data_IF_063447728582
#
_entry.id   IF_063447728582
#
_cell.length_a   1.000
_cell.length_b   1.000
_cell.length_c   1.000
_cell.angle_alpha   90.00
_cell.angle_beta   90.00
_cell.angle_gamma   90.00
#
_symmetry.space_group_name_H-M   'P 1'
#
loop_
_entity.id
_entity.type
_entity.pdbx_description
1 polymer ?
#
# COMPACT_ATOMS: atom_id res chain seq x y z
N UNK A 1 -0.93 -10.45 -13.85
CA UNK A 1 -1.33 -11.73 -15.01
C UNK A 1 -0.26 -12.38 -15.19
N UNK A 2 -0.69 -13.77 -15.20
CA UNK A 2 0.45 -14.89 -14.73
C UNK A 2 0.53 -15.90 -15.62
N UNK A 3 1.71 -15.22 -16.88
CA UNK A 3 2.13 -16.22 -18.04
C UNK A 3 3.10 -17.48 -17.59
N UNK A 4 3.62 -17.88 -18.62
CA UNK A 4 4.69 -18.70 -18.45
C UNK A 4 6.38 -17.93 -18.54
N UNK A 5 6.58 -16.88 -18.79
CA UNK A 5 7.58 -16.15 -18.95
C UNK A 5 7.54 -15.21 -18.68
N UNK A 6 5.83 -14.52 -18.43
CA UNK A 6 6.14 -12.95 -17.84
C UNK A 6 4.67 -13.41 -16.45
N UNK A 7 5.45 -12.11 -16.13
CA UNK A 7 3.83 -11.77 -14.68
C UNK A 7 4.10 -10.19 -14.93
N UNK A 8 2.76 -9.67 -15.19
CA UNK A 8 2.46 -8.49 -15.09
C UNK A 8 1.51 -8.32 -13.81
N UNK A 9 1.87 -7.30 -12.90
CA UNK A 9 1.16 -7.32 -11.83
C UNK A 9 1.11 -5.42 -11.92
N UNK A 10 -0.57 -5.37 -11.42
CA UNK A 10 -1.02 -3.73 -11.37
C UNK A 10 -1.53 -3.78 -9.91
N UNK A 11 -1.56 -2.61 -9.15
CA UNK A 11 -2.09 -2.05 -8.29
C UNK A 11 -2.76 -0.83 -8.39
N UNK A 12 -4.01 -0.43 -8.52
CA UNK A 12 -4.76 0.41 -8.37
C UNK A 12 -4.85 1.13 -6.98
N UNK A 13 -4.93 2.79 -6.76
CA UNK A 13 -4.94 3.16 -5.47
C UNK A 13 -5.33 4.36 -5.08
N UNK A 14 -6.16 4.84 -4.34
CA UNK A 14 -6.95 6.09 -3.80
C UNK A 14 -7.02 6.16 -2.87
N UNK A 15 -6.49 7.63 -2.11
CA UNK A 15 -6.93 7.93 -0.97
C UNK A 15 -8.23 8.69 -0.58
N UNK A 16 -8.48 7.73 0.42
CA UNK A 16 -10.12 8.13 1.43
C UNK A 16 -10.15 9.40 2.02
N UNK A 17 -10.08 10.58 2.04
CA UNK A 17 -10.34 11.46 2.98
C UNK A 17 -11.36 11.06 3.93
N UNK A 18 -12.64 10.56 3.59
CA UNK A 18 -13.84 10.17 4.44
C UNK A 18 -13.52 9.16 5.82
N UNK A 19 -12.32 8.65 5.53
CA UNK A 19 -11.97 7.56 6.48
C UNK A 19 -11.59 7.96 7.69
N UNK A 20 -10.77 9.84 7.83
CA UNK A 20 -10.48 9.94 8.69
C UNK A 20 -10.94 10.83 10.01
N UNK A 21 -10.90 11.21 10.90
CA UNK A 21 -11.62 12.36 11.60
C UNK A 21 -11.62 13.86 10.91
N UNK A 22 -9.99 13.75 10.25
CA UNK A 22 -9.75 15.15 9.03
C UNK A 22 -8.86 14.60 8.38
N UNK A 23 -8.56 14.71 7.53
CA UNK A 23 -8.02 14.63 6.20
C UNK A 23 -6.58 15.15 6.49
N UNK A 24 -5.79 13.60 6.43
CA UNK A 24 -4.30 13.95 6.46
C UNK A 24 -3.45 13.23 5.71
N UNK A 25 -1.86 13.93 5.64
CA UNK A 25 -0.90 13.42 4.74
C UNK A 25 -0.54 11.85 5.09
N UNK A 26 -0.85 10.85 4.48
CA UNK A 26 -0.48 9.56 4.41
C UNK A 26 1.03 9.30 4.04
N UNK A 27 1.98 9.17 5.24
CA UNK A 27 3.56 9.12 5.21
C UNK A 27 3.95 7.62 5.18
N UNK A 28 5.29 7.31 4.82
CA UNK A 28 5.61 6.12 4.78
C UNK A 28 5.19 4.94 3.73
N UNK A 29 4.54 5.74 2.83
CA UNK A 29 4.23 4.84 2.20
C UNK A 29 4.40 3.82 0.72
N UNK A 30 4.17 2.09 1.61
CA UNK A 30 5.29 0.75 1.15
C UNK A 30 4.08 0.14 0.81
N UNK A 31 4.65 -0.31 -0.57
CA UNK A 31 3.78 -1.42 -1.36
C UNK A 31 4.53 -2.62 -1.25
N UNK A 32 4.16 -3.71 -1.09
CA UNK A 32 5.11 -5.37 -1.47
C UNK A 32 4.20 -6.07 -1.49
N UNK A 33 5.05 -6.92 -2.78
CA UNK A 33 4.42 -7.88 -3.67
C UNK A 33 5.81 -9.24 -3.57
N UNK A 34 5.14 -10.44 -3.66
CA UNK A 34 5.75 -11.65 -3.64
C UNK A 34 6.04 -12.12 -5.08
N UNK A 35 6.98 -12.66 -5.74
CA UNK A 35 6.44 -12.61 -7.16
C UNK A 35 7.36 -14.37 -7.17
N UNK A 36 6.76 -15.53 -7.40
CA UNK A 36 7.71 -16.74 -7.46
C UNK A 36 8.04 -17.03 -9.18
N UNK A 37 8.15 -18.25 -9.62
CA UNK A 37 8.72 -18.30 -10.90
C UNK A 37 9.77 -17.64 -11.56
N UNK A 38 10.98 -17.45 -10.11
CA UNK A 38 12.34 -17.27 -10.73
C UNK A 38 12.67 -15.69 -11.49
N UNK A 39 12.07 -14.79 -11.00
CA UNK A 39 12.16 -13.56 -11.34
C UNK A 39 13.55 -13.60 -12.29
N UNK A 40 13.90 -13.20 -13.13
CA UNK A 40 15.34 -12.52 -13.77
C UNK A 40 15.63 -11.39 -13.94
N UNK A 41 13.98 -10.35 -14.24
CA UNK A 41 14.21 -8.76 -14.43
C UNK A 41 12.65 -8.48 -14.13
N UNK A 42 13.16 -7.14 -13.35
CA UNK A 42 11.71 -6.60 -12.93
C UNK A 42 11.35 -5.01 -14.17
N UNK A 43 10.48 -4.91 -14.48
CA UNK A 43 10.51 -3.48 -15.36
C UNK A 43 9.15 -2.71 -14.85
N UNK A 44 9.47 -1.50 -14.16
CA UNK A 44 8.21 -0.84 -12.90
C UNK A 44 8.06 0.44 -13.20
N UNK A 45 6.76 1.22 -12.98
CA UNK A 45 6.36 2.43 -12.81
C UNK A 45 5.16 2.44 -12.08
N UNK A 46 5.83 3.12 -10.91
CA UNK A 46 6.82 3.69 -10.62
C UNK A 46 7.92 2.68 -9.97
N UNK A 47 9.13 3.51 -10.14
CA UNK A 47 10.48 2.80 -9.89
C UNK A 47 10.26 2.19 -8.90
N UNK A 48 10.24 0.59 -8.79
CA UNK A 48 10.40 0.18 -7.47
C UNK A 48 11.65 -0.98 -7.14
N UNK A 49 12.20 -1.97 -6.10
CA UNK A 49 13.18 -2.21 -5.71
C UNK A 49 12.24 -3.98 -5.77
N UNK A 50 13.39 -4.75 -6.79
CA UNK A 50 12.93 -6.21 -6.55
C UNK A 50 14.62 -6.73 -5.83
N UNK A 51 14.26 -7.40 -4.72
CA UNK A 51 14.61 -8.50 -3.89
C UNK A 51 14.84 -9.87 -4.60
N UNK A 52 15.56 -10.15 -5.08
CA UNK A 52 15.33 -12.05 -5.64
C UNK A 52 15.97 -12.62 -4.71
N UNK A 53 16.38 -12.56 -3.32
CA UNK A 53 16.78 -13.70 -2.61
C UNK A 53 15.17 -13.72 -1.64
N UNK A 54 14.65 -12.71 -1.47
CA UNK A 54 13.42 -12.92 -0.73
C UNK A 54 12.12 -12.95 -1.53
N UNK A 55 12.38 -13.27 -2.58
CA UNK A 55 11.25 -12.69 -4.31
C UNK A 55 10.53 -11.65 -3.59
N UNK A 56 10.46 -10.61 -3.51
CA UNK A 56 9.69 -9.54 -3.33
C UNK A 56 10.31 -7.86 -3.84
N UNK A 57 9.42 -8.13 -4.60
CA UNK A 57 8.96 -6.53 -5.33
C UNK A 57 8.15 -5.19 -4.15
N UNK A 58 9.14 -4.38 -4.10
CA UNK A 58 8.75 -3.23 -3.23
C UNK A 58 8.98 -2.34 -3.98
N UNK A 59 7.50 -1.40 -3.48
CA UNK A 59 7.75 0.01 -3.86
C UNK A 59 7.52 1.34 -2.76
N UNK A 60 8.17 2.15 -2.79
CA UNK A 60 8.45 3.20 -1.58
C UNK A 60 7.45 4.40 -2.64
N UNK A 61 6.62 4.62 -1.89
CA UNK A 61 5.72 5.77 -2.79
C UNK A 61 5.68 7.27 -2.32
N UNK A 62 5.64 8.11 -3.00
CA UNK A 62 5.58 9.16 -2.03
C UNK A 62 4.40 9.67 -1.18
N UNK A 63 4.83 10.50 -0.14
CA UNK A 63 3.31 11.29 0.42
C UNK A 63 1.99 11.15 -0.43
N UNK A 64 1.47 10.75 0.57
CA UNK A 64 -0.47 10.57 -0.53
C UNK A 64 -1.59 11.58 0.37
N UNK A 65 -1.97 12.29 -0.24
CA UNK A 65 -2.83 13.23 0.28
C UNK A 65 -3.68 13.92 -0.49
N UNK A 66 -4.48 14.83 -0.21
CA UNK A 66 -5.75 15.75 -0.53
C UNK A 66 -5.43 17.20 -1.01
N UNK A 67 -4.51 16.91 -1.72
CA UNK A 67 -3.84 18.06 -2.79
C UNK A 67 -4.26 18.09 -4.05
N UNK A 68 -4.46 17.44 -4.61
CA UNK A 68 -4.92 17.11 -6.10
C UNK A 68 -5.34 15.80 -6.85
N UNK A 69 -5.81 15.22 -7.54
CA UNK A 69 -6.34 13.93 -8.24
C UNK A 69 -5.33 13.59 -8.46
N UNK A 70 -4.45 14.02 -8.89
CA UNK A 70 -3.13 13.38 -9.36
C UNK A 70 -1.99 12.88 -8.63
N UNK A 71 -2.19 13.07 -6.76
CA UNK A 71 -1.28 12.77 -6.11
C UNK A 71 -2.40 11.78 -5.22
N UNK A 72 -3.62 12.30 -5.10
CA UNK A 72 -4.71 11.24 -4.35
C UNK A 72 -5.32 9.42 -5.18
N UNK A 73 -4.92 9.38 -6.30
CA UNK A 73 -4.96 7.91 -6.92
C UNK A 73 -4.03 7.73 -7.79
N UNK A 74 -3.40 6.93 -8.16
CA UNK A 74 -2.32 6.31 -9.17
C UNK A 74 -2.35 5.09 -9.20
N UNK A 75 -1.36 4.00 -9.79
CA UNK A 75 -1.44 2.97 -10.14
C UNK A 75 -0.13 2.37 -10.35
N UNK A 76 0.52 1.46 -9.78
CA UNK A 76 1.25 0.74 -9.90
C UNK A 76 1.39 -0.18 -10.99
N UNK A 77 2.76 -0.12 -12.09
CA UNK A 77 2.71 -1.50 -12.97
C UNK A 77 4.01 -1.94 -12.48
N UNK A 78 3.93 -3.41 -12.75
CA UNK A 78 5.52 -3.85 -12.72
C UNK A 78 4.82 -5.49 -14.04
N UNK A 79 6.08 -5.51 -14.71
CA UNK A 79 6.33 -6.31 -15.71
C UNK A 79 7.55 -7.44 -14.88
N UNK A 80 7.50 -8.94 -14.84
CA UNK A 80 8.53 -9.58 -14.28
C UNK A 80 9.03 -10.51 -15.57
N UNK A 81 10.23 -10.84 -15.81
CA UNK A 81 10.41 -11.97 -16.61
C UNK A 81 11.04 -12.90 -16.07
N UNK A 82 10.25 -14.35 -15.94
CA UNK A 82 10.28 -15.38 -15.12
C UNK A 82 11.06 -16.26 -15.76
N UNK A 83 11.73 -17.45 -15.17
CA UNK A 83 12.69 -18.25 -15.96
C UNK A 83 11.53 -19.42 -15.46
N UNK A 84 11.13 -19.64 -14.61
CA UNK A 84 10.24 -20.81 -14.03
C UNK A 84 8.72 -20.71 -13.88
N UNK A 85 8.34 -19.57 -14.84
CA UNK A 85 6.87 -19.65 -14.88
C UNK A 85 5.56 -21.03 -15.08
N UNK A 86 4.76 -20.74 -14.86
CA UNK A 86 3.72 -19.21 -14.20
C UNK A 86 4.41 -19.08 -12.71
N UNK A 87 3.68 -17.79 -12.38
CA UNK A 87 4.03 -16.91 -11.15
C UNK A 87 2.48 -17.53 -10.70
N UNK A 88 2.18 -17.63 -9.53
CA UNK A 88 0.97 -18.07 -8.73
C UNK A 88 0.79 -16.46 -8.34
N UNK A 89 -0.28 -15.72 -8.01
CA UNK A 89 -1.00 -14.77 -7.72
C UNK A 89 -1.22 -14.67 -6.37
N UNK A 90 -0.55 -13.55 -5.56
CA UNK A 90 0.16 -13.47 -4.15
C UNK A 90 -0.83 -12.18 -3.76
N UNK A 91 -1.14 -12.23 -2.49
CA UNK A 91 -1.45 -11.53 -1.35
C UNK A 91 -0.75 -9.98 -1.73
N UNK A 92 -0.72 -8.84 -2.24
CA UNK A 92 -0.02 -7.64 -1.46
C UNK A 92 -0.57 -6.99 -0.39
N UNK A 93 0.66 -6.34 0.12
CA UNK A 93 0.51 -5.84 1.40
C UNK A 93 0.79 -4.41 1.05
N UNK A 94 0.20 -3.36 1.70
CA UNK A 94 0.80 -1.98 2.03
C UNK A 94 0.85 -1.02 2.91
N UNK A 95 1.65 -0.90 3.41
CA UNK A 95 1.71 -0.19 4.90
C UNK A 95 1.53 1.68 4.89
N UNK A 96 1.33 2.26 5.88
CA UNK A 96 1.08 3.82 5.82
C UNK A 96 1.04 3.86 7.23
N UNK A 97 1.28 5.55 7.51
CA UNK A 97 1.28 6.39 8.62
C UNK A 97 0.36 7.40 8.37
N UNK A 98 -0.44 8.29 9.29
CA UNK A 98 -0.25 9.51 9.55
C UNK A 98 -0.68 9.91 10.97
N UNK A 99 -0.24 10.99 11.23
CA UNK A 99 -0.53 12.11 12.57
C UNK A 99 -1.99 12.84 12.23
N UNK A 100 -2.05 13.22 13.52
CA UNK A 100 -2.52 14.57 13.72
C UNK A 100 -4.84 13.87 13.71
N UNK A 101 -4.47 12.91 13.30
CA UNK A 101 -6.18 12.47 12.97
C UNK A 101 -6.25 10.78 13.77
N UNK A 102 -7.42 10.77 13.69
CA UNK A 102 -7.80 8.95 14.27
C UNK A 102 -8.76 8.50 13.34
N UNK A 103 -8.45 7.28 12.89
CA UNK A 103 -9.86 6.70 12.24
C UNK A 103 -11.23 6.68 12.95
N UNK A 104 -11.13 6.51 14.27
CA UNK A 104 -12.91 6.05 15.23
C UNK A 104 -13.38 7.56 15.10
N UNK A 105 -13.05 9.04 15.15
CA UNK A 105 -13.78 9.67 15.53
C UNK A 105 -13.44 10.37 17.42
N UNK A 106 -12.67 9.29 17.55
CA UNK A 106 -12.52 8.90 18.98
C UNK A 106 -11.73 10.90 19.84
N UNK A 107 -12.57 11.10 20.79
CA UNK A 107 -11.53 12.61 21.85
C UNK A 107 -11.72 11.94 22.87
N UNK A 108 -10.75 13.13 23.54
CA UNK A 108 -10.50 12.78 24.97
C UNK A 108 -10.85 14.46 25.81
N UNK A 109 -11.27 14.12 27.26
CA UNK A 109 -11.56 15.05 27.59
C UNK A 109 -11.61 15.17 28.76
N UNK A 110 -11.02 16.41 29.65
CA UNK A 110 -11.07 15.65 31.22
C UNK A 110 -11.80 16.34 31.98
N UNK A 111 -12.33 15.85 32.75
CA UNK A 111 -13.14 16.54 33.67
C UNK A 111 -12.31 16.72 35.05
N UNK A 112 -12.66 17.54 35.80
CA UNK A 112 -12.16 17.84 37.52
C UNK A 112 -10.85 19.56 37.19
N UNK A 113 -10.82 19.78 38.52
CA UNK A 113 -9.74 21.00 38.27
C UNK A 113 -8.28 19.83 39.05
N UNK A 114 -7.11 20.24 38.49
CA UNK A 114 -5.97 20.06 39.06
C UNK A 114 -4.63 19.20 38.47
N UNK A 115 -5.79 19.05 36.81
CA UNK A 115 -5.00 18.71 35.84
C UNK A 115 -4.81 19.48 34.61
N UNK A 116 -4.05 19.16 33.61
CA UNK A 116 -4.44 19.69 32.38
C UNK A 116 -3.26 18.50 30.97
N UNK A 117 -4.39 18.61 30.16
CA UNK A 117 -3.78 18.04 29.03
C UNK A 117 -2.61 18.75 28.28
N UNK A 118 -1.42 18.92 28.32
CA UNK A 118 -0.81 19.49 28.09
C UNK A 118 -0.33 18.96 26.24
N UNK A 119 -0.68 17.99 25.82
CA UNK A 119 -0.83 17.39 24.60
C UNK A 119 -1.47 16.34 24.38
N UNK A 120 -2.55 16.43 23.22
CA UNK A 120 -2.89 15.24 22.75
C UNK A 120 -2.35 14.82 21.23
N UNK A 121 -1.77 13.54 21.47
CA UNK A 121 -0.76 13.01 20.31
C UNK A 121 -2.12 11.72 19.54
N UNK A 122 -2.70 12.41 18.23
CA UNK A 122 -3.56 11.07 17.53
C UNK A 122 -2.87 11.36 16.38
N UNK A 123 -2.78 9.36 16.18
CA UNK A 123 -2.05 9.03 15.09
C UNK A 123 -2.50 7.89 14.72
N UNK A 124 -2.53 7.07 13.40
CA UNK A 124 -2.55 6.01 12.87
C UNK A 124 -1.52 4.93 12.24
N UNK A 125 -1.43 3.99 12.48
CA UNK A 125 -0.65 3.21 11.28
C UNK A 125 -1.02 1.89 10.43
N UNK A 126 -0.99 1.20 9.40
CA UNK A 126 -1.45 0.53 9.06
C UNK A 126 -1.21 -0.59 10.06
N UNK A 127 -2.14 -1.93 10.46
CA UNK A 127 -1.93 -3.12 11.02
C UNK A 127 -1.84 -4.17 9.81
N UNK A 128 -2.36 -5.46 9.60
CA UNK A 128 -2.46 -6.27 8.20
C UNK A 128 -3.49 -5.61 7.24
N UNK A 129 -2.51 -4.91 6.32
CA UNK A 129 -3.39 -3.96 5.28
C UNK A 129 -3.11 -4.50 3.63
N UNK A 130 -3.93 -5.24 3.22
CA UNK A 130 -3.70 -6.29 1.84
C UNK A 130 -4.65 -6.48 0.92
N UNK A 131 -4.89 -6.30 -0.21
CA UNK A 131 -5.02 -6.59 -1.08
C UNK A 131 -4.84 -7.75 -2.07
N UNK A 132 -6.16 -8.76 -2.21
CA UNK A 132 -5.64 -10.17 -2.66
C UNK A 132 -6.11 -10.01 -4.06
N UNK A 133 -5.26 -10.77 -5.02
CA UNK A 133 -5.37 -10.52 -6.37
C UNK A 133 -7.05 -10.80 -7.42
N UNK A 134 -7.17 -10.30 -7.82
CA UNK A 134 -8.54 -10.56 -9.09
C UNK A 134 -8.63 -11.72 -9.50
N UNK A 135 -9.62 -12.52 -8.96
CA UNK A 135 -10.29 -14.13 -9.06
C UNK A 135 -9.71 -13.84 -10.90
N UNK A 136 -8.71 -15.13 -11.26
CA UNK A 136 -9.14 -15.35 -12.56
C UNK A 136 -10.85 -16.09 -12.97
N UNK A 137 -11.38 -15.26 -13.19
CA UNK A 137 -12.37 -16.13 -13.92
C UNK A 137 -12.12 -16.95 -15.13
N UNK A 138 -12.32 -18.25 -15.07
CA UNK A 138 -11.86 -19.23 -15.59
C UNK A 138 -13.15 -19.51 -16.78
N UNK A 139 -13.42 -18.90 -18.20
CA UNK A 139 -14.48 -19.32 -18.69
C UNK A 139 -14.23 -20.27 -19.46
N UNK A 140 -14.95 -21.20 -18.81
CA UNK A 140 -15.60 -22.90 -19.18
C UNK A 140 -15.70 -23.08 -20.69
#
# INVERSE_FOLDING_TARGET
KCEDSTTDFRLDYRYNPSAMSSPMTLKNVTVMVQVDGGATKMQSIPNGNWDANAKLATWKLNDISEVSEQESQGCIRAKFELSKGPSKPTTTAMQFAAEGATISGADFELIGSGYRISLMKKRFATGKYFVDPAATVSEV
#
